data_IF_469847457784
#
_entry.id   IF_469847457784
#
_cell.length_a   1.000
_cell.length_b   1.000
_cell.length_c   1.000
_cell.angle_alpha   90.00
_cell.angle_beta   90.00
_cell.angle_gamma   90.00
#
_symmetry.space_group_name_H-M   'P 1'
#
loop_
_entity.id
_entity.type
_entity.pdbx_description
1 polymer ?
#
# COMPACT_ATOMS: atom_id res chain seq x y z
N UNK A 1 -40.23 -48.47 -2.32
CA UNK A 1 -39.34 -47.46 -1.96
C UNK A 1 -39.74 -46.19 -2.58
N UNK A 2 -40.03 -45.39 -1.64
CA UNK A 2 -40.99 -44.05 -1.65
C UNK A 2 -39.96 -42.77 -1.69
N UNK A 3 -39.13 -42.51 -2.72
CA UNK A 3 -38.82 -41.17 -2.70
C UNK A 3 -39.20 -39.91 -2.78
N UNK A 4 -39.58 -39.40 -1.58
CA UNK A 4 -39.39 -38.46 -0.86
C UNK A 4 -38.58 -37.81 -1.82
N UNK A 5 -39.14 -36.95 -3.18
CA UNK A 5 -38.45 -35.55 -3.30
C UNK A 5 -38.91 -34.45 -2.45
N UNK A 6 -37.32 -34.47 -1.59
CA UNK A 6 -37.05 -33.37 -0.85
C UNK A 6 -36.98 -32.51 -1.54
N UNK A 7 -38.08 -31.49 -2.47
CA UNK A 7 -38.02 -30.44 -2.85
C UNK A 7 -37.25 -29.58 -2.30
N UNK A 8 -36.20 -28.62 -2.08
CA UNK A 8 -35.48 -27.85 -1.24
C UNK A 8 -36.47 -26.74 -1.18
N UNK A 9 -37.05 -26.37 0.22
CA UNK A 9 -37.81 -25.36 0.50
C UNK A 9 -37.78 -23.98 -0.34
N UNK A 10 -38.86 -23.46 -1.37
CA UNK A 10 -38.55 -22.07 -1.75
C UNK A 10 -37.95 -21.41 -1.09
N UNK A 11 -38.06 -21.28 0.19
CA UNK A 11 -37.21 -20.13 0.67
C UNK A 11 -35.92 -20.35 0.88
N UNK A 12 -35.44 -21.90 1.35
CA UNK A 12 -33.53 -21.98 0.99
C UNK A 12 -33.31 -21.02 -0.30
N UNK A 13 -33.78 -21.74 -1.45
CA UNK A 13 -33.53 -20.89 -2.83
C UNK A 13 -33.12 -19.26 -2.74
N UNK A 14 -34.65 -18.97 -1.90
CA UNK A 14 -34.50 -16.95 -1.89
C UNK A 14 -33.43 -17.03 -0.64
N UNK A 15 -33.28 -17.05 0.39
CA UNK A 15 -32.34 -17.42 1.18
C UNK A 15 -30.42 -17.19 0.55
N UNK A 16 -30.49 -18.35 -0.38
CA UNK A 16 -29.15 -18.59 -1.06
C UNK A 16 -29.08 -17.77 -2.02
N UNK A 17 -29.80 -17.70 -2.92
CA UNK A 17 -29.91 -15.86 -3.84
C UNK A 17 -29.31 -14.61 -3.32
N UNK A 18 -30.29 -14.52 -2.22
CA UNK A 18 -29.51 -12.76 -1.47
C UNK A 18 -28.30 -13.22 -0.78
N UNK A 19 -27.98 -14.43 0.29
CA UNK A 19 -26.60 -13.83 0.60
C UNK A 19 -25.73 -14.10 -0.29
N UNK A 20 -25.88 -14.79 -1.42
CA UNK A 20 -25.10 -14.18 -2.65
C UNK A 20 -24.84 -13.00 -3.55
N UNK A 21 -26.22 -12.42 -3.49
CA UNK A 21 -26.05 -10.93 -3.67
C UNK A 21 -25.29 -10.22 -2.88
N UNK A 22 -25.49 -10.13 -1.27
CA UNK A 22 -24.48 -9.64 -0.27
C UNK A 22 -23.45 -9.95 -0.63
N UNK A 23 -22.95 -11.28 -0.88
CA UNK A 23 -21.56 -11.56 -0.56
C UNK A 23 -20.75 -10.70 -1.99
N UNK A 24 -21.50 -10.90 -3.09
CA UNK A 24 -20.96 -10.21 -4.47
C UNK A 24 -20.59 -8.50 -4.18
N UNK A 25 -21.60 -8.13 -3.97
CA UNK A 25 -21.82 -6.55 -3.35
C UNK A 25 -20.62 -6.06 -2.36
N UNK A 26 -20.58 -7.05 -1.29
CA UNK A 26 -19.36 -6.99 -0.38
C UNK A 26 -17.76 -7.04 -0.89
N UNK A 27 -17.67 -8.20 -1.88
CA UNK A 27 -16.63 -8.51 -2.69
C UNK A 27 -16.34 -6.83 -3.37
N UNK A 28 -17.46 -6.48 -4.25
CA UNK A 28 -17.27 -5.15 -4.71
C UNK A 28 -16.53 -4.25 -4.43
N UNK A 29 -17.02 -3.74 -2.96
CA UNK A 29 -16.41 -2.60 -2.23
C UNK A 29 -15.45 -2.71 -1.71
N UNK A 30 -14.95 -3.97 -1.41
CA UNK A 30 -13.87 -4.35 -0.74
C UNK A 30 -12.15 -4.04 -1.65
N UNK A 31 -12.96 -4.66 -2.91
CA UNK A 31 -11.80 -4.76 -4.37
C UNK A 31 -11.73 -3.09 -4.57
N UNK A 32 -13.15 -2.46 -4.45
CA UNK A 32 -13.08 -0.92 -4.88
C UNK A 32 -11.60 -0.29 -3.95
N UNK A 33 -12.01 -0.42 -2.67
CA UNK A 33 -11.10 0.25 -1.27
C UNK A 33 -9.42 -0.50 -1.63
N UNK A 34 -9.60 -1.29 -1.78
CA UNK A 34 -8.36 -2.06 -1.43
C UNK A 34 -7.34 -1.71 -2.43
N UNK A 35 -7.97 -1.28 -3.55
CA UNK A 35 -6.93 -0.83 -4.96
C UNK A 35 -6.50 0.48 -4.65
N UNK A 36 -7.23 1.57 -3.86
CA UNK A 36 -6.74 2.44 -3.51
C UNK A 36 -5.84 2.64 -2.59
N UNK A 37 -5.99 1.40 -1.15
CA UNK A 37 -4.98 1.52 -0.07
C UNK A 37 -3.92 0.61 -0.17
N UNK A 38 -3.89 0.36 -1.45
CA UNK A 38 -2.57 -1.02 -1.74
C UNK A 38 -1.70 -0.07 -2.42
N UNK A 39 -2.27 1.04 -3.12
CA UNK A 39 -1.65 2.14 -4.33
C UNK A 39 -0.44 2.60 -3.05
N UNK A 40 -1.25 3.50 -2.27
CA UNK A 40 -0.27 4.28 -1.33
C UNK A 40 0.72 3.37 -0.34
N UNK A 41 0.37 2.21 0.10
CA UNK A 41 1.15 1.09 0.46
C UNK A 41 2.62 0.50 -0.33
N UNK A 42 2.52 0.55 -1.75
CA UNK A 42 3.01 0.32 -3.03
C UNK A 42 4.08 1.53 -3.33
N UNK A 43 3.77 2.51 -2.86
CA UNK A 43 4.27 4.21 -3.17
C UNK A 43 5.55 4.28 -2.13
N UNK A 44 6.33 4.85 -3.59
CA UNK A 44 7.52 5.30 -2.70
C UNK A 44 7.33 6.45 -1.63
N UNK A 45 6.79 7.16 -1.90
CA UNK A 45 5.84 8.51 -1.22
C UNK A 45 5.22 8.02 -0.21
N UNK A 46 4.41 7.04 -0.62
CA UNK A 46 3.63 6.35 0.33
C UNK A 46 4.16 5.40 1.77
N UNK A 47 5.52 5.07 1.63
CA UNK A 47 6.26 4.18 2.45
C UNK A 47 7.70 5.68 3.44
N UNK A 48 7.51 6.63 2.82
CA UNK A 48 8.30 8.06 3.59
C UNK A 48 9.42 7.90 2.41
N UNK A 49 9.62 7.44 1.20
CA UNK A 49 10.99 7.82 0.20
C UNK A 49 10.75 8.70 -0.61
N UNK A 50 11.78 8.81 -1.53
CA UNK A 50 11.87 9.59 -2.57
C UNK A 50 12.15 8.91 -3.76
N UNK A 51 12.06 9.42 -5.04
CA UNK A 51 12.55 8.67 -6.17
C UNK A 51 13.49 9.55 -6.75
N UNK A 52 14.92 8.67 -6.99
CA UNK A 52 15.85 9.68 -7.74
C UNK A 52 16.50 8.60 -8.76
N UNK A 53 17.08 9.08 -9.69
CA UNK A 53 17.69 8.55 -11.18
C UNK A 53 19.48 8.27 -10.36
N UNK A 54 19.71 8.96 -9.56
CA UNK A 54 21.23 8.31 -8.94
C UNK A 54 21.19 7.26 -7.86
N UNK A 55 22.11 6.82 -7.15
CA UNK A 55 22.27 6.37 -6.55
C UNK A 55 21.69 7.12 -5.14
N UNK A 56 20.80 6.66 -4.32
CA UNK A 56 20.58 6.64 -3.11
C UNK A 56 21.70 7.11 -1.96
N UNK A 57 21.63 8.52 -1.22
CA UNK A 57 22.39 8.96 -0.54
C UNK A 57 22.92 8.33 1.06
N UNK A 58 24.04 8.54 1.67
CA UNK A 58 24.36 7.51 2.85
C UNK A 58 23.48 8.20 3.53
N UNK A 59 22.59 6.89 4.58
CA UNK A 59 21.22 6.81 5.34
C UNK A 59 19.93 6.24 4.69
N UNK A 60 20.38 6.14 3.32
CA UNK A 60 19.02 5.29 2.69
C UNK A 60 19.55 4.18 2.43
N UNK A 61 18.31 3.29 2.34
CA UNK A 61 18.53 1.62 1.85
C UNK A 61 18.32 2.09 0.22
N UNK A 62 18.60 0.90 -0.65
CA UNK A 62 17.76 0.92 -2.18
C UNK A 62 17.21 -0.15 -1.87
N UNK A 63 15.86 0.14 -1.67
CA UNK A 63 14.60 -0.86 -2.13
C UNK A 63 13.53 -0.23 -3.03
N UNK A 64 13.21 -1.82 -4.10
CA UNK A 64 11.88 -1.88 -4.54
C UNK A 64 12.06 -1.32 -5.71
N UNK A 65 12.60 -2.43 -6.76
CA UNK A 65 12.17 -2.07 -8.21
C UNK A 65 10.56 -2.77 -8.23
N UNK A 66 9.65 -1.61 -8.87
CA UNK A 66 8.41 -1.89 -8.79
C UNK A 66 7.39 -0.89 -7.98
N UNK A 67 8.09 0.44 -7.28
CA UNK A 67 7.54 1.57 -7.19
C UNK A 67 6.93 2.39 -7.99
N UNK A 68 6.35 3.67 -7.74
CA UNK A 68 5.27 4.68 -8.61
C UNK A 68 6.26 5.61 -9.00
N UNK A 69 7.89 5.45 -9.04
CA UNK A 69 8.63 5.62 -10.05
C UNK A 69 8.45 5.93 -11.40
N UNK A 70 7.79 6.82 -11.75
CA UNK A 70 7.26 6.41 -12.99
C UNK A 70 8.44 6.59 -14.54
N UNK A 71 9.50 6.92 -13.38
CA UNK A 71 10.65 6.86 -15.05
C UNK A 71 11.85 5.55 -14.60
N UNK A 72 12.06 5.06 -16.10
CA UNK A 72 13.07 3.59 -15.81
C UNK A 72 13.94 4.31 -15.50
N UNK A 73 14.56 2.99 -14.79
CA UNK A 73 16.15 3.28 -13.88
C UNK A 73 15.64 4.69 -12.71
N UNK A 74 14.58 4.65 -12.19
CA UNK A 74 14.44 5.31 -10.74
C UNK A 74 14.75 4.59 -9.95
N UNK A 75 15.61 4.70 -8.75
CA UNK A 75 15.19 3.78 -7.35
C UNK A 75 14.36 4.42 -6.76
N UNK A 76 13.89 3.92 -5.58
CA UNK A 76 12.96 4.56 -4.46
C UNK A 76 13.95 4.38 -3.17
N UNK A 77 13.94 5.27 -2.55
CA UNK A 77 14.96 6.07 -1.53
C UNK A 77 14.51 5.76 -0.51
N UNK A 78 14.50 4.96 0.42
CA UNK A 78 14.08 4.76 1.80
C UNK A 78 14.63 4.79 3.06
N UNK A 79 14.07 6.04 3.96
CA UNK A 79 15.41 6.07 5.21
C UNK A 79 15.59 5.25 5.87
N UNK A 80 16.57 4.95 6.40
CA UNK A 80 17.03 4.04 7.80
C UNK A 80 16.96 4.25 8.65
N UNK A 81 15.98 4.23 9.34
CA UNK A 81 16.13 4.68 10.85
C UNK A 81 16.54 4.10 11.95
N UNK A 82 17.26 4.84 12.73
CA UNK A 82 17.26 6.18 13.00
C UNK A 82 17.65 6.79 11.89
N UNK A 83 17.99 7.83 11.29
CA UNK A 83 19.03 8.42 10.13
C UNK A 83 19.78 8.94 10.81
N UNK A 84 21.32 8.38 10.22
CA UNK A 84 22.29 9.27 10.74
C UNK A 84 22.51 10.61 10.93
N UNK A 85 23.66 11.32 11.58
CA UNK A 85 23.24 12.73 11.74
C UNK A 85 24.06 13.40 10.03
N UNK A 86 23.71 14.05 9.84
CA UNK A 86 24.15 14.79 8.59
C UNK A 86 23.42 14.36 7.13
N UNK A 87 22.28 13.51 7.80
CA UNK A 87 21.44 12.76 6.29
C UNK A 87 20.72 14.40 5.72
N UNK A 88 20.61 14.41 4.28
CA UNK A 88 19.78 15.48 3.79
C UNK A 88 18.16 15.11 4.58
N UNK A 89 17.82 16.47 4.98
CA UNK A 89 16.20 16.69 5.27
C UNK A 89 15.55 17.00 3.94
N UNK A 90 14.85 15.76 3.65
CA UNK A 90 13.61 16.34 2.53
C UNK A 90 12.09 17.27 2.94
N UNK A 91 10.97 17.71 2.07
CA UNK A 91 10.51 18.12 2.91
C UNK A 91 9.10 17.54 3.20
N UNK A 92 9.42 16.17 3.64
CA UNK A 92 8.59 15.05 4.19
C UNK A 92 9.06 14.70 5.37
N UNK A 93 9.25 15.36 6.39
CA UNK A 93 9.79 15.00 8.05
C UNK A 93 9.90 13.25 7.84
N UNK A 94 11.31 13.29 7.81
CA UNK A 94 11.95 11.67 8.28
C UNK A 94 13.13 11.90 9.18
N UNK A 95 12.94 12.85 9.65
CA UNK A 95 14.32 13.12 10.81
C UNK A 95 13.46 12.98 12.48
N UNK A 96 14.06 12.25 12.79
CA UNK A 96 13.53 12.18 14.05
C UNK A 96 13.33 13.21 15.57
N UNK A 97 14.59 14.00 14.77
CA UNK A 97 15.10 15.80 14.86
C UNK A 97 15.04 16.46 14.20
N UNK A 98 14.77 17.83 14.70
CA UNK A 98 14.44 19.04 13.58
C UNK A 98 15.07 18.99 12.37
N UNK A 99 14.79 18.91 11.13
CA UNK A 99 15.44 19.75 10.05
C UNK A 99 16.78 20.73 10.61
N UNK A 100 17.82 20.95 10.50
CA UNK A 100 18.97 22.39 10.45
C UNK A 100 18.63 23.02 9.36
N UNK A 101 18.73 24.34 9.79
CA UNK A 101 19.19 25.52 8.63
C UNK A 101 19.74 25.22 7.70
N UNK A 102 20.55 23.86 7.37
CA UNK A 102 21.86 23.53 6.29
C UNK A 102 20.74 22.53 5.67
N UNK A 103 19.32 22.52 5.75
CA UNK A 103 18.59 21.00 5.16
C UNK A 103 19.48 19.81 5.18
N UNK A 104 20.00 19.41 6.91
CA UNK A 104 20.41 17.99 7.29
C UNK A 104 19.68 17.57 8.40
N UNK A 105 20.19 16.72 8.62
CA UNK A 105 18.82 16.00 10.11
C UNK A 105 20.25 16.13 11.43
N UNK A 106 20.02 17.04 12.28
CA UNK A 106 20.90 16.94 13.93
C UNK A 106 20.66 16.36 14.44
#
# INVERSE_FOLDING_TARGET
MNKKAQGLPITTIIIAILALLVLVVIILIFTGKVRVFGGELVSCTGKGGFCTKESCYFGYQTELQETDCKEPNKNCCLPVLPAPAGAPCGRDEHCTNKCGSDNKCT
#
